data_IF_632327698936
#
_entry.id   IF_632327698936
#
_cell.length_a   1.000
_cell.length_b   1.000
_cell.length_c   1.000
_cell.angle_alpha   90.00
_cell.angle_beta   90.00
_cell.angle_gamma   90.00
#
_symmetry.space_group_name_H-M   'P 1'
#
loop_
_entity.id
_entity.type
_entity.pdbx_description
1 polymer ?
#
# COMPACT_ATOMS: atom_id res chain seq x y z
N UNK A 1 13.44 -0.58 17.27
CA UNK A 1 13.67 -1.26 16.30
C UNK A 1 13.88 -2.12 16.91
N UNK A 2 13.42 -3.22 15.84
CA UNK A 2 13.21 -4.56 16.53
C UNK A 2 14.98 -5.27 16.40
N UNK A 3 15.08 -5.66 17.64
CA UNK A 3 16.81 -5.54 18.10
C UNK A 3 16.40 -7.43 18.36
N UNK A 4 15.09 -8.51 17.93
CA UNK A 4 15.20 -9.79 18.48
C UNK A 4 15.64 -10.54 16.90
N UNK A 5 15.11 -10.05 16.03
CA UNK A 5 15.69 -10.89 14.48
C UNK A 5 14.54 -11.78 14.13
N UNK A 6 13.65 -11.25 14.83
CA UNK A 6 11.75 -11.89 14.57
C UNK A 6 11.27 -11.58 13.13
N UNK A 7 11.55 -9.90 12.73
CA UNK A 7 11.40 -9.67 11.55
C UNK A 7 11.95 -10.41 10.23
N UNK A 8 13.20 -10.31 10.66
CA UNK A 8 13.97 -11.05 9.23
C UNK A 8 14.24 -12.62 9.06
N UNK A 9 13.40 -12.87 9.85
CA UNK A 9 13.15 -14.55 9.86
C UNK A 9 12.41 -14.83 9.61
N UNK A 10 11.46 -13.92 9.82
CA UNK A 10 9.83 -14.06 9.06
C UNK A 10 10.05 -13.76 7.56
N UNK A 11 10.65 -12.55 7.06
CA UNK A 11 10.90 -12.05 5.94
C UNK A 11 11.47 -13.16 5.43
N UNK A 12 12.57 -14.28 5.51
CA UNK A 12 13.12 -15.33 5.39
C UNK A 12 11.94 -16.25 4.61
N UNK A 13 11.23 -16.48 5.69
CA UNK A 13 10.13 -17.51 5.55
C UNK A 13 8.92 -17.30 4.34
N UNK A 14 8.64 -15.93 4.48
CA UNK A 14 7.99 -15.31 3.66
C UNK A 14 8.46 -15.19 2.20
N UNK A 15 9.67 -14.76 2.13
CA UNK A 15 10.57 -14.59 0.44
C UNK A 15 10.77 -15.98 0.01
N UNK A 16 9.77 -17.38 0.06
CA UNK A 16 10.23 -18.64 0.05
C UNK A 16 8.56 -18.99 -0.97
N UNK A 17 7.78 -17.41 -0.68
CA UNK A 17 6.31 -17.83 -1.48
C UNK A 17 6.19 -16.94 -1.99
N UNK A 18 5.35 -17.00 -3.46
CA UNK A 18 4.94 -16.17 -4.27
C UNK A 18 4.58 -14.53 -3.62
N UNK A 19 4.62 -13.11 -4.40
CA UNK A 19 3.65 -12.52 -4.09
C UNK A 19 2.29 -12.29 -4.16
N UNK A 20 1.40 -13.60 -4.68
CA UNK A 20 0.43 -13.56 -4.76
C UNK A 20 -0.32 -15.30 -4.40
N UNK A 21 -1.35 -15.41 -4.47
CA UNK A 21 -2.41 -16.54 -4.60
C UNK A 21 -3.63 -16.19 -5.21
N UNK A 22 -4.07 -17.41 -6.00
CA UNK A 22 -5.06 -17.79 -6.97
C UNK A 22 -5.08 -16.55 -8.24
N UNK A 23 -3.53 -16.59 -8.55
CA UNK A 23 -3.27 -15.54 -10.12
C UNK A 23 -3.23 -14.03 -9.97
N UNK A 24 -4.17 -13.55 -8.80
CA UNK A 24 -4.34 -12.48 -8.47
C UNK A 24 -4.50 -11.69 -7.00
N UNK A 25 -4.73 -12.55 -5.91
CA UNK A 25 -4.51 -12.39 -4.76
C UNK A 25 -3.41 -12.21 -4.33
N UNK A 26 -3.27 -10.37 -3.57
CA UNK A 26 -1.49 -10.46 -2.73
C UNK A 26 -1.53 -10.94 -1.64
N UNK A 27 0.06 -11.90 -1.23
CA UNK A 27 0.75 -11.76 -0.40
C UNK A 27 0.84 -10.72 0.63
N UNK A 28 -0.02 -10.72 1.81
CA UNK A 28 -0.47 -9.53 2.58
C UNK A 28 0.49 -9.71 3.97
N UNK A 29 1.35 -10.61 3.91
CA UNK A 29 2.33 -11.50 5.12
C UNK A 29 3.72 -10.75 5.23
N UNK A 30 4.39 -9.81 4.45
CA UNK A 30 5.18 -8.87 4.68
C UNK A 30 4.92 -7.43 4.95
N UNK A 31 4.19 -7.16 4.72
CA UNK A 31 3.17 -6.00 5.30
C UNK A 31 2.56 -6.36 6.39
N UNK A 32 1.98 -7.31 6.93
CA UNK A 32 1.54 -7.30 8.23
C UNK A 32 2.31 -7.68 9.24
N UNK A 33 3.50 -8.55 9.38
CA UNK A 33 4.30 -9.00 9.60
C UNK A 33 5.10 -7.71 10.31
N UNK A 34 5.64 -6.51 9.31
CA UNK A 34 5.99 -5.49 9.37
C UNK A 34 5.66 -4.86 10.47
N UNK A 35 4.20 -4.58 10.32
CA UNK A 35 3.45 -3.60 11.17
C UNK A 35 3.23 -3.97 12.70
N UNK A 36 3.51 -5.40 12.53
CA UNK A 36 3.54 -5.86 13.95
C UNK A 36 4.79 -5.58 14.61
N UNK A 37 5.87 -5.64 13.80
CA UNK A 37 6.89 -5.38 14.94
C UNK A 37 6.75 -3.91 14.70
N UNK A 38 6.45 -3.23 14.08
CA UNK A 38 6.56 -1.92 14.43
C UNK A 38 6.20 -1.12 15.83
N UNK A 39 4.89 -1.94 15.79
CA UNK A 39 3.73 -1.35 16.90
C UNK A 39 4.24 -2.35 17.87
N UNK A 40 5.59 -3.01 18.16
CA UNK A 40 5.95 -3.67 19.20
C UNK A 40 5.69 -4.92 19.81
N UNK A 41 4.44 -5.75 18.73
CA UNK A 41 4.45 -7.11 18.60
C UNK A 41 5.02 -8.01 18.14
N UNK A 42 6.11 -7.90 18.04
CA UNK A 42 7.10 -8.85 17.46
C UNK A 42 6.81 -10.27 17.59
N UNK A 43 6.21 -10.41 19.07
CA UNK A 43 6.49 -11.88 19.52
C UNK A 43 5.07 -12.78 19.17
N UNK A 44 4.17 -11.97 18.58
CA UNK A 44 2.88 -12.52 18.35
C UNK A 44 3.43 -13.00 16.51
N UNK A 45 4.51 -12.81 15.99
CA UNK A 45 4.68 -12.77 14.13
C UNK A 45 4.53 -14.28 13.91
N UNK A 46 5.42 -15.14 14.65
CA UNK A 46 5.14 -16.41 13.63
C UNK A 46 4.11 -16.95 14.42
N UNK A 47 3.12 -16.90 15.50
CA UNK A 47 2.22 -17.06 15.27
C UNK A 47 0.95 -16.86 14.32
N UNK A 48 1.42 -15.62 14.22
CA UNK A 48 0.23 -14.79 12.88
C UNK A 48 0.74 -15.64 12.04
N UNK A 49 1.98 -15.79 11.00
CA UNK A 49 2.65 -16.09 9.85
C UNK A 49 2.12 -17.55 9.62
N UNK A 50 1.96 -18.34 10.62
CA UNK A 50 1.77 -19.69 11.07
C UNK A 50 0.39 -20.31 10.20
N UNK A 51 -0.81 -19.21 11.03
CA UNK A 51 -1.97 -19.08 10.72
C UNK A 51 -2.21 -18.45 9.34
N UNK A 52 -1.45 -17.54 9.13
CA UNK A 52 -1.47 -16.91 7.01
C UNK A 52 -0.91 -18.03 6.16
N UNK A 53 0.11 -18.74 6.63
CA UNK A 53 0.71 -20.02 5.81
C UNK A 53 -0.27 -20.45 4.49
N UNK A 54 -1.61 -20.76 5.27
CA UNK A 54 -2.60 -21.42 4.37
C UNK A 54 -2.81 -20.57 3.00
N UNK A 55 -2.85 -19.54 3.21
CA UNK A 55 -2.94 -18.33 1.77
C UNK A 55 -1.54 -18.38 1.19
N UNK A 56 -0.61 -19.19 1.53
CA UNK A 56 0.91 -19.24 0.51
C UNK A 56 0.57 -19.62 -0.30
N UNK A 57 0.92 -19.40 -1.77
CA UNK A 57 1.54 -20.25 -3.15
C UNK A 57 3.16 -20.51 -2.93
N UNK A 58 3.09 -21.31 -3.98
CA UNK A 58 4.77 -21.27 -4.12
C UNK A 58 5.26 -20.05 -5.09
N UNK A 59 6.64 -20.23 -5.01
CA UNK A 59 7.14 -18.64 -5.47
C UNK A 59 7.38 -19.23 -7.13
N UNK A 60 6.86 -18.07 -7.87
CA UNK A 60 6.85 -18.66 -9.10
C UNK A 60 8.27 -18.33 -9.83
N UNK A 61 8.01 -19.69 -10.83
CA UNK A 61 9.81 -20.40 -11.63
C UNK A 61 9.96 -18.95 -12.72
N UNK A 62 11.62 -18.61 -12.51
CA UNK A 62 11.60 -17.74 -13.33
C UNK A 62 11.79 -17.86 -14.92
N UNK A 63 11.77 -17.44 -15.76
CA UNK A 63 11.56 -17.69 -17.32
C UNK A 63 12.68 -16.84 -18.28
N UNK A 64 12.46 -15.94 -18.03
CA UNK A 64 13.73 -14.63 -18.84
C UNK A 64 14.19 -14.09 -17.92
N UNK A 65 16.00 -13.81 -17.24
CA UNK A 65 16.28 -12.74 -16.76
C UNK A 65 15.68 -11.51 -17.17
N UNK A 66 15.42 -10.29 -16.43
CA UNK A 66 15.08 -9.31 -17.20
C UNK A 66 16.67 -8.20 -16.48
N UNK A 67 16.75 -7.68 -17.53
CA UNK A 67 17.51 -6.68 -17.61
C UNK A 67 17.76 -5.55 -18.25
N UNK A 68 19.00 -4.36 -18.50
CA UNK A 68 18.93 -3.37 -18.55
C UNK A 68 18.68 -2.93 -20.04
N UNK A 69 18.56 -3.52 -20.72
CA UNK A 69 18.52 -3.82 -22.51
C UNK A 69 16.77 -4.25 -22.48
N UNK A 70 16.37 -5.41 -21.68
CA UNK A 70 15.12 -5.53 -22.12
C UNK A 70 13.80 -5.61 -21.18
N UNK A 71 14.38 -4.42 -20.05
CA UNK A 71 13.08 -4.23 -19.24
C UNK A 71 11.94 -4.09 -19.13
N UNK A 72 11.56 -2.89 -20.42
CA UNK A 72 10.75 -1.90 -21.00
C UNK A 72 9.74 -3.04 -21.42
N UNK A 73 10.03 -3.78 -22.24
CA UNK A 73 9.39 -5.02 -22.66
C UNK A 73 8.64 -6.25 -21.33
N UNK A 74 9.73 -6.39 -20.45
CA UNK A 74 8.71 -6.96 -19.43
C UNK A 74 8.08 -6.44 -18.33
N UNK A 75 7.94 -4.97 -18.38
CA UNK A 75 7.29 -3.98 -17.58
C UNK A 75 5.98 -4.45 -17.63
N UNK A 76 4.93 -4.61 -16.73
CA UNK A 76 3.59 -4.83 -16.50
C UNK A 76 3.14 -6.59 -16.96
N UNK A 77 4.01 -7.32 -17.10
CA UNK A 77 3.78 -8.61 -17.53
C UNK A 77 3.71 -9.55 -16.02
N UNK A 78 2.92 -10.20 -15.62
CA UNK A 78 2.88 -10.57 -14.39
C UNK A 78 3.75 -11.93 -14.49
N UNK A 79 3.45 -12.26 -15.30
CA UNK A 79 4.40 -14.27 -15.73
C UNK A 79 6.06 -13.75 -15.61
N UNK A 80 6.45 -12.30 -15.63
CA UNK A 80 7.62 -12.16 -15.24
C UNK A 80 8.22 -11.84 -13.93
N UNK A 81 7.08 -11.97 -12.64
CA UNK A 81 7.67 -11.43 -11.50
C UNK A 81 9.08 -12.21 -10.83
N UNK A 82 9.11 -13.62 -10.49
CA UNK A 82 10.40 -13.70 -10.53
C UNK A 82 11.13 -13.11 -10.83
N UNK A 83 11.35 -12.81 -12.51
CA UNK A 83 12.57 -12.57 -13.36
C UNK A 83 12.73 -10.83 -12.85
N UNK A 84 11.50 -10.11 -12.50
CA UNK A 84 11.71 -8.65 -11.77
C UNK A 84 12.20 -8.88 -10.49
N UNK A 85 11.88 -9.38 -9.71
CA UNK A 85 12.39 -9.83 -8.39
C UNK A 85 14.32 -9.96 -8.43
N UNK A 86 14.31 -11.40 -9.41
CA UNK A 86 16.16 -11.28 -9.42
C UNK A 86 16.68 -10.46 -9.47
N UNK A 87 16.15 -9.34 -10.95
CA UNK A 87 16.94 -8.35 -11.22
C UNK A 87 17.34 -7.36 -10.26
N UNK A 88 16.07 -6.60 -9.44
CA UNK A 88 16.22 -6.30 -8.54
C UNK A 88 17.20 -6.91 -6.66
N UNK A 89 17.42 -7.69 -6.65
CA UNK A 89 18.07 -8.77 -5.70
C UNK A 89 19.66 -8.07 -6.49
N UNK A 90 19.74 -8.18 -7.43
CA UNK A 90 20.78 -8.10 -8.56
C UNK A 90 21.36 -6.59 -7.92
N UNK A 91 20.50 -5.66 -8.61
CA UNK A 91 20.79 -3.78 -8.31
C UNK A 91 20.75 -4.03 -7.45
N UNK A 92 20.20 -4.05 -6.08
CA UNK A 92 20.69 -3.68 -4.78
C UNK A 92 21.97 -4.16 -4.16
N UNK A 93 22.12 -5.34 -4.91
CA UNK A 93 23.29 -5.89 -4.32
C UNK A 93 24.87 -5.44 -4.92
N UNK A 94 24.47 -4.78 -5.90
CA UNK A 94 25.65 -4.35 -6.74
C UNK A 94 25.74 -2.52 -6.30
N UNK A 95 24.47 -1.58 -5.76
CA UNK A 95 24.57 -0.46 -5.49
C UNK A 95 23.70 0.35 -4.44
N UNK A 96 23.65 0.94 -3.80
CA UNK A 96 22.69 1.35 -2.38
C UNK A 96 21.55 1.16 -2.82
N UNK A 97 20.60 0.66 -1.90
CA UNK A 97 19.25 0.34 -2.28
C UNK A 97 18.39 1.45 -2.44
N UNK A 98 18.91 3.00 -2.10
CA UNK A 98 18.32 4.46 -2.21
C UNK A 98 18.42 4.67 -3.27
N UNK A 99 19.71 4.47 -4.27
CA UNK A 99 19.72 4.78 -5.83
C UNK A 99 19.22 3.91 -6.26
N UNK A 100 18.93 2.56 -6.21
CA UNK A 100 18.13 1.76 -6.83
C UNK A 100 16.32 2.57 -7.09
N UNK A 101 16.39 2.51 -5.59
CA UNK A 101 14.98 3.20 -5.63
C UNK A 101 14.60 4.62 -6.38
N UNK A 102 15.32 5.01 -6.31
CA UNK A 102 15.20 6.75 -6.95
C UNK A 102 15.13 6.57 -8.29
N UNK A 103 15.86 5.75 -8.83
CA UNK A 103 16.39 5.22 -9.84
C UNK A 103 14.62 4.51 -10.67
N UNK A 104 14.53 3.76 -10.15
CA UNK A 104 13.30 3.18 -10.40
C UNK A 104 12.05 3.56 -10.31
N UNK A 105 11.62 4.39 -8.83
CA UNK A 105 10.48 5.13 -8.60
C UNK A 105 9.33 5.93 -9.62
N UNK A 106 10.47 6.99 -10.59
CA UNK A 106 9.59 7.39 -11.88
C UNK A 106 9.01 6.66 -12.30
N UNK A 107 9.84 5.19 -12.68
CA UNK A 107 9.79 4.35 -13.94
C UNK A 107 8.45 3.43 -13.82
N UNK A 108 8.30 3.23 -11.98
CA UNK A 108 7.15 2.31 -11.71
C UNK A 108 5.70 3.43 -11.62
N UNK A 109 5.93 4.90 -10.86
CA UNK A 109 4.82 5.40 -10.67
C UNK A 109 3.94 5.86 -11.49
N UNK A 110 3.94 5.79 -12.57
CA UNK A 110 2.99 5.67 -13.68
C UNK A 110 2.15 4.39 -13.48
N UNK A 111 2.13 3.11 -13.14
CA UNK A 111 1.81 2.28 -12.91
C UNK A 111 1.18 1.75 -11.49
N UNK A 112 1.42 2.25 -10.45
CA UNK A 112 1.24 2.62 -8.87
C UNK A 112 -0.21 1.60 -8.48
N UNK A 113 -0.95 1.88 -9.28
CA UNK A 113 -2.63 1.29 -9.09
C UNK A 113 -2.63 -0.51 -9.37
N UNK A 114 -1.69 -0.96 -10.07
CA UNK A 114 -0.92 -2.33 -10.48
C UNK A 114 -1.48 -3.15 -9.36
N UNK A 115 -1.74 -4.46 -9.28
CA UNK A 115 -2.38 -5.40 -7.96
C UNK A 115 -2.87 -4.87 -6.80
N UNK A 116 -3.56 -3.38 -7.48
CA UNK A 116 -4.41 -3.20 -6.25
C UNK A 116 -3.88 -2.26 -5.36
N UNK A 117 -2.93 -1.70 -6.08
CA UNK A 117 -1.74 -0.77 -5.39
C UNK A 117 -1.50 -1.51 -4.16
N UNK A 118 -0.70 -3.12 -3.68
CA UNK A 118 -0.52 -3.62 -3.39
C UNK A 118 1.09 -3.49 -3.09
N UNK A 119 1.94 -3.96 -4.75
CA UNK A 119 3.45 -3.06 -4.79
C UNK A 119 3.31 -2.24 -4.27
N UNK A 120 3.34 -0.58 -4.23
CA UNK A 120 4.13 0.42 -3.37
C UNK A 120 3.91 0.36 -2.41
N UNK A 121 2.52 -0.12 -1.67
CA UNK A 121 2.43 -0.53 -0.27
C UNK A 121 3.25 -1.45 0.55
N UNK A 122 3.68 -2.62 -0.02
CA UNK A 122 4.77 -3.40 0.31
C UNK A 122 6.02 -2.84 0.37
N UNK A 123 6.43 -1.77 -1.07
CA UNK A 123 7.71 -1.07 -0.86
C UNK A 123 7.70 -0.06 0.04
N UNK A 124 6.39 0.65 0.69
CA UNK A 124 6.91 1.37 1.61
C UNK A 124 7.07 0.97 2.80
N UNK A 125 6.56 -0.11 3.37
CA UNK A 125 6.71 -0.76 4.59
C UNK A 125 8.15 -0.97 4.81
N UNK A 126 8.50 -2.35 3.54
CA UNK A 126 10.26 -2.05 3.31
C UNK A 126 11.07 -0.69 3.37
N UNK A 127 11.11 0.35 2.82
CA UNK A 127 11.33 1.03 3.48
C UNK A 127 11.63 1.92 4.55
N UNK A 128 10.07 2.19 5.17
CA UNK A 128 10.09 2.22 6.43
C UNK A 128 11.08 1.02 7.59
N UNK A 129 11.00 0.08 7.54
CA UNK A 129 11.70 -1.14 8.12
C UNK A 129 13.56 -0.30 7.47
N UNK A 130 13.78 -0.35 6.19
CA UNK A 130 15.11 0.28 6.26
C UNK A 130 15.55 1.82 6.90
N UNK A 131 14.77 2.99 6.70
CA UNK A 131 15.27 3.72 7.36
C UNK A 131 15.02 3.76 8.60
N UNK A 132 14.58 2.85 9.59
CA UNK A 132 14.06 2.68 11.14
C UNK A 132 15.24 1.97 11.43
N UNK A 133 16.25 1.23 10.94
CA UNK A 133 17.29 0.44 11.31
C UNK A 133 18.32 0.17 10.61
N UNK A 134 18.96 -0.83 10.51
CA UNK A 134 20.02 -1.89 9.62
C UNK A 134 19.51 -2.26 8.59
N UNK A 135 20.01 -1.99 7.34
CA UNK A 135 19.92 -2.47 6.29
C UNK A 135 20.63 -4.39 5.68
N UNK A 136 19.77 -5.16 6.69
CA UNK A 136 19.68 -6.38 6.46
C UNK A 136 19.67 -7.03 5.12
N UNK A 137 19.85 -8.89 4.93
CA UNK A 137 19.73 -9.38 3.96
C UNK A 137 18.54 -9.30 3.71
N UNK A 138 17.57 -9.35 4.41
CA UNK A 138 15.96 -10.00 4.38
C UNK A 138 15.02 -8.94 4.10
N UNK A 139 15.54 -7.69 4.54
CA UNK A 139 15.36 -6.16 4.71
C UNK A 139 15.79 -5.76 3.24
N UNK A 140 16.78 -6.00 2.53
CA UNK A 140 16.79 -5.92 1.43
C UNK A 140 15.46 -6.62 -0.13
N UNK A 141 16.05 -7.66 0.37
CA UNK A 141 15.42 -8.67 -0.47
C UNK A 141 13.39 -8.16 -0.26
N UNK A 142 13.25 -7.82 0.71
CA UNK A 142 11.90 -7.36 0.74
C UNK A 142 11.63 -5.99 -0.23
N UNK A 143 12.83 -4.90 -0.09
CA UNK A 143 12.64 -4.11 -0.78
C UNK A 143 12.50 -4.71 -2.59
N UNK A 144 13.73 -5.74 -2.81
CA UNK A 144 13.62 -5.99 -4.25
C UNK A 144 12.31 -6.81 -4.40
N UNK A 145 11.37 -7.79 -3.62
CA UNK A 145 10.40 -8.50 -3.87
C UNK A 145 9.26 -7.31 -4.27
N UNK A 146 9.36 -6.11 -3.09
CA UNK A 146 8.14 -5.20 -3.32
C UNK A 146 8.04 -4.40 -4.83
N UNK A 147 9.43 -3.90 -5.03
CA UNK A 147 9.91 -3.31 -6.54
C UNK A 147 9.86 -4.73 -8.03
N UNK A 148 10.04 -5.65 -7.65
CA UNK A 148 9.39 -6.90 -8.71
C UNK A 148 8.13 -6.80 -8.84
N UNK A 149 7.51 -7.11 -7.72
CA UNK A 149 6.22 -7.55 -7.89
C UNK A 149 5.12 -6.09 -8.29
N UNK A 150 6.30 -4.78 -8.03
CA UNK A 150 5.41 -3.85 -8.77
C UNK A 150 5.61 -3.72 -10.05
N UNK A 151 7.03 -3.76 -10.60
CA UNK A 151 7.37 -3.63 -12.06
C UNK A 151 6.33 -4.85 -12.88
N UNK A 152 5.84 -6.16 -12.46
CA UNK A 152 5.12 -7.09 -12.78
C UNK A 152 3.95 -6.73 -12.61
N UNK A 153 3.68 -6.02 -12.12
CA UNK A 153 1.95 -5.89 -11.84
C UNK A 153 1.96 -3.96 -12.53
N UNK A 154 2.57 -3.60 -13.21
CA UNK A 154 2.55 -2.16 -13.40
C UNK A 154 1.41 -1.75 -14.15
N UNK A 155 0.70 -0.62 -13.82
CA UNK A 155 -0.68 -1.08 -14.71
C UNK A 155 -0.88 0.65 -14.30
N UNK A 156 -0.46 1.32 -15.53
CA UNK A 156 -1.16 2.81 -15.30
C UNK A 156 -2.62 3.28 -15.76
N UNK A 157 -3.14 4.19 -15.16
CA UNK A 157 -4.10 5.09 -15.34
C UNK A 157 -4.01 6.08 -16.33
N UNK A 158 -4.40 6.21 -17.68
CA UNK A 158 -4.37 6.89 -18.87
C UNK A 158 -5.67 7.38 -19.21
N UNK A 159 -5.43 8.42 -19.53
CA UNK A 159 -6.82 9.41 -20.54
C UNK A 159 -7.94 9.38 -19.68
N UNK A 160 -7.34 10.47 -18.51
CA UNK A 160 -8.67 10.77 -17.33
C UNK A 160 -8.81 12.00 -18.01
N UNK A 161 -10.31 12.39 -17.70
CA UNK A 161 -11.01 13.93 -17.82
C UNK A 161 -10.49 14.36 -16.80
N UNK A 162 -10.01 15.19 -16.31
CA UNK A 162 -9.97 16.35 -14.95
C UNK A 162 -11.22 16.80 -14.96
N UNK A 163 -12.12 16.57 -13.11
CA UNK A 163 -12.99 17.12 -13.10
C UNK A 163 -12.65 18.93 -11.76
N UNK A 164 -13.14 19.40 -12.09
CA UNK A 164 -13.84 20.58 -11.00
C UNK A 164 -12.70 20.39 -9.61
N UNK A 165 -11.98 20.14 -9.29
CA UNK A 165 -11.10 20.35 -8.17
C UNK A 165 -11.93 20.87 -6.65
N UNK A 166 -11.24 20.28 -5.37
CA UNK A 166 -11.69 21.34 -4.31
C UNK A 166 -10.27 21.99 -3.34
N UNK A 167 -10.57 22.73 -2.04
CA UNK A 167 -9.43 23.07 -1.31
C UNK A 167 -8.71 22.19 -0.67
N UNK A 168 -9.91 21.11 -0.03
CA UNK A 168 -9.03 20.06 0.58
C UNK A 168 -8.94 19.26 0.50
N UNK A 169 -7.99 18.01 0.74
CA UNK A 169 -8.20 16.27 0.27
C UNK A 169 -9.90 16.11 0.80
N UNK A 170 -10.25 15.93 1.68
CA UNK A 170 -11.60 15.36 2.16
C UNK A 170 -12.79 15.70 0.56
N UNK A 171 -12.74 16.96 0.75
CA UNK A 171 -13.98 17.79 -0.09
C UNK A 171 -13.24 17.09 -1.47
N UNK A 172 -11.75 17.04 -1.74
CA UNK A 172 -12.02 16.80 -3.13
C UNK A 172 -12.26 15.21 -3.19
N UNK A 173 -12.12 14.25 -2.43
CA UNK A 173 -12.51 12.82 -1.87
C UNK A 173 -14.03 13.16 -2.13
N UNK A 174 -15.14 13.24 -1.44
CA UNK A 174 -16.27 13.61 -1.56
C UNK A 174 -16.64 14.04 -3.11
N UNK A 175 -15.64 15.21 -3.77
CA UNK A 175 -16.34 15.42 -5.33
C UNK A 175 -15.91 14.07 -6.47
N UNK A 176 -15.68 13.21 -5.89
CA UNK A 176 -15.07 11.84 -6.72
C UNK A 176 -16.60 11.35 -6.88
N UNK A 177 -16.99 11.57 -8.04
CA UNK A 177 -17.84 10.68 -8.87
C UNK A 177 -17.38 9.00 -9.04
N UNK A 178 -18.75 8.35 -8.81
CA UNK A 178 -18.53 7.02 -8.85
C UNK A 178 -18.30 6.57 -10.60
N UNK A 179 -18.02 5.55 -10.40
CA UNK A 179 -17.99 4.37 -11.52
C UNK A 179 -19.48 4.05 -12.09
N UNK A 180 -19.35 3.99 -13.52
CA UNK A 180 -20.82 3.80 -13.68
C UNK A 180 -21.32 2.38 -13.96
N UNK A 181 -20.35 1.69 -13.75
CA UNK A 181 -20.59 -0.09 -13.45
C UNK A 181 -19.64 -0.48 -12.72
N UNK A 182 -19.93 -0.96 -11.68
CA UNK A 182 -19.57 -1.20 -10.46
C UNK A 182 -18.92 -3.04 -10.55
N UNK A 183 -19.50 -3.83 -10.98
CA UNK A 183 -19.24 -5.10 -11.42
C UNK A 183 -18.10 -5.28 -11.90
N UNK A 184 -17.25 -6.91 -11.75
CA UNK A 184 -16.00 -6.56 -11.85
C UNK A 184 -14.72 -6.77 -11.06
N UNK A 185 -13.37 -7.27 -11.47
CA UNK A 185 -12.39 -7.18 -10.65
C UNK A 185 -11.63 -5.70 -10.25
N UNK A 186 -10.66 -5.47 -9.46
CA UNK A 186 -9.77 -4.39 -9.44
C UNK A 186 -9.76 -4.19 -11.03
N UNK A 187 -9.00 -4.91 -11.60
CA UNK A 187 -8.19 -4.04 -12.91
C UNK A 187 -9.52 -3.76 -13.85
N UNK A 188 -10.89 -4.38 -14.05
CA UNK A 188 -11.69 -4.11 -14.68
C UNK A 188 -12.15 -2.83 -14.48
N UNK A 189 -12.45 -2.81 -13.33
CA UNK A 189 -13.44 -1.28 -12.59
C UNK A 189 -12.11 -0.33 -12.99
N UNK A 190 -10.64 -0.14 -12.69
CA UNK A 190 -9.76 0.31 -12.85
C UNK A 190 -10.00 1.05 -14.50
N UNK A 191 -10.00 0.46 -15.15
CA UNK A 191 -10.35 0.47 -16.59
C UNK A 191 -11.40 1.47 -16.99
N UNK A 192 -12.36 1.59 -16.31
CA UNK A 192 -13.34 2.39 -16.20
C UNK A 192 -13.26 3.71 -15.89
N UNK A 193 -12.19 3.91 -14.62
CA UNK A 193 -11.92 5.25 -14.59
C UNK A 193 -11.70 5.67 -15.26
N UNK A 194 -12.35 6.76 -15.68
CA UNK A 194 -12.07 8.10 -16.80
C UNK A 194 -12.05 9.48 -16.19
N UNK A 195 -12.97 9.91 -14.89
CA UNK A 195 -13.08 11.34 -14.90
C UNK A 195 -12.64 11.42 -13.11
N UNK A 196 -11.41 12.08 -12.86
CA UNK A 196 -11.31 12.60 -11.39
C UNK A 196 -11.16 13.69 -11.29
N UNK A 197 -11.59 14.17 -10.21
CA UNK A 197 -11.27 15.71 -9.44
C UNK A 197 -9.93 16.19 -9.44
N UNK A 198 -9.61 17.21 -9.79
CA UNK A 198 -8.21 17.73 -9.90
C UNK A 198 -8.01 17.98 -7.92
N UNK A 199 -6.79 17.67 -7.51
CA UNK A 199 -6.36 18.19 -6.30
C UNK A 199 -5.08 18.35 -5.99
N UNK A 200 -4.50 19.47 -5.01
CA UNK A 200 -3.67 20.39 -5.24
C UNK A 200 -2.80 21.08 -6.29
N UNK A 201 -3.66 21.29 -7.46
CA UNK A 201 -2.66 21.26 -8.44
C UNK A 201 -1.67 21.96 -9.00
N UNK A 202 -1.66 23.26 -7.89
CA UNK A 202 -0.70 24.38 -7.52
C UNK A 202 0.92 24.17 -6.71
N UNK A 203 0.61 22.64 -6.34
CA UNK A 203 1.74 22.15 -5.27
C UNK A 203 3.05 21.73 -6.36
N UNK A 204 4.32 22.59 -6.40
CA UNK A 204 5.03 22.54 -6.80
C UNK A 204 6.44 22.45 -6.22
N UNK A 205 6.23 22.56 -4.98
CA UNK A 205 7.40 22.50 -3.85
C UNK A 205 7.54 20.87 -2.83
N UNK A 206 7.99 20.59 -3.10
CA UNK A 206 8.69 19.30 -2.09
C UNK A 206 8.09 19.16 -0.35
N UNK A 207 8.10 20.22 -0.21
CA UNK A 207 7.65 20.30 1.48
C UNK A 207 5.93 20.25 1.73
N UNK A 208 5.89 21.06 0.73
CA UNK A 208 4.23 21.04 0.43
C UNK A 208 3.23 20.02 -0.12
N UNK A 209 4.03 19.16 -1.01
CA UNK A 209 4.25 17.99 -1.13
C UNK A 209 3.88 16.74 -0.73
N UNK A 210 4.69 16.61 0.35
CA UNK A 210 4.73 16.28 1.75
C UNK A 210 3.35 16.60 2.83
N UNK A 211 3.23 17.68 3.04
CA UNK A 211 2.30 18.13 3.74
C UNK A 211 0.94 17.91 2.91
N UNK A 212 0.56 18.20 1.73
CA UNK A 212 -0.65 17.38 0.99
C UNK A 212 -0.76 16.28 1.31
N UNK A 213 0.11 14.93 1.13
CA UNK A 213 0.29 14.18 0.77
C UNK A 213 -0.26 13.27 2.55
N UNK A 214 0.21 14.14 3.81
CA UNK A 214 -0.09 14.00 4.85
C UNK A 214 -1.82 14.37 5.02
N UNK A 215 -2.59 15.12 4.54
CA UNK A 215 -3.62 16.05 4.44
C UNK A 215 -4.33 14.86 3.78
N UNK A 216 -3.64 14.23 2.49
CA UNK A 216 -4.45 12.61 2.07
C UNK A 216 -5.08 11.94 2.96
N UNK A 217 -3.82 11.05 3.76
CA UNK A 217 -3.85 10.46 3.91
C UNK A 217 -4.73 10.21 5.20
N UNK A 218 -4.44 11.14 5.87
CA UNK A 218 -5.87 11.54 7.38
C UNK A 218 -7.27 11.87 6.14
N UNK A 219 -7.08 12.42 5.49
CA UNK A 219 -8.58 12.20 5.24
C UNK A 219 -9.36 11.32 4.33
N UNK A 220 -9.13 10.51 3.99
CA UNK A 220 -8.38 8.89 3.42
C UNK A 220 -9.11 7.87 4.25
N UNK A 221 -8.30 8.14 5.38
CA UNK A 221 -7.88 7.30 6.77
C UNK A 221 -10.01 7.69 7.36
N UNK A 222 -9.92 8.94 7.62
CA UNK A 222 -11.12 9.61 8.39
C UNK A 222 -12.50 9.11 7.45
N UNK A 223 -12.42 8.72 6.12
CA UNK A 223 -13.65 8.98 5.03
C UNK A 223 -13.85 7.54 5.28
N UNK A 224 -12.52 6.15 5.39
CA UNK A 224 -13.48 4.78 5.76
C UNK A 224 -14.18 4.72 7.18
N UNK A 225 -14.37 5.73 8.22
CA UNK A 225 -14.86 5.26 9.54
C UNK A 225 -16.70 5.70 8.72
N UNK A 226 -16.58 6.36 7.74
CA UNK A 226 -18.18 6.41 7.18
C UNK A 226 -18.62 6.16 5.98
N UNK A 227 -17.47 5.93 5.43
CA UNK A 227 -17.87 4.78 3.75
C UNK A 227 -17.46 3.52 3.78
N UNK A 228 -16.64 2.79 4.63
CA UNK A 228 -15.90 1.68 4.96
C UNK A 228 -16.97 0.38 4.69
N UNK A 229 -18.04 0.47 4.79
CA UNK A 229 -18.72 -0.50 4.85
C UNK A 229 -19.83 -0.47 3.25
N UNK A 230 -18.98 -0.08 2.08
CA UNK A 230 -19.05 -0.28 0.73
C UNK A 230 -18.43 -1.84 0.16
N UNK A 231 -17.23 -0.98 1.07
CA UNK A 231 -16.16 -2.74 0.44
C UNK A 231 -15.46 -2.57 1.52
N UNK A 232 -15.49 -3.27 2.24
CA UNK A 232 -14.30 -3.23 3.61
C UNK A 232 -12.54 -3.31 3.43
N UNK A 233 -12.73 -4.34 2.45
CA UNK A 233 -11.23 -4.86 1.99
C UNK A 233 -10.54 -3.75 1.47
N UNK A 234 -11.28 -3.76 -0.02
CA UNK A 234 -10.92 -2.38 -1.04
C UNK A 234 -10.83 -0.95 -0.56
N UNK A 235 -11.88 -0.37 0.68
CA UNK A 235 -11.35 1.08 0.64
C UNK A 235 -10.28 1.27 1.57
N UNK A 236 -9.85 0.05 2.37
CA UNK A 236 -8.44 0.37 3.27
C UNK A 236 -7.55 0.78 1.73
N UNK A 237 -7.16 0.41 0.94
CA UNK A 237 -6.32 1.16 -0.09
C UNK A 237 -6.22 2.45 -0.31
N UNK A 238 -7.30 3.28 -0.40
CA UNK A 238 -7.13 4.91 -0.36
C UNK A 238 -6.52 5.29 0.73
N UNK A 239 -6.63 4.59 1.80
CA UNK A 239 -5.57 5.21 2.82
C UNK A 239 -4.08 4.29 2.74
N UNK A 240 -4.06 3.21 2.97
CA UNK A 240 -2.60 2.77 2.97
C UNK A 240 -1.72 2.75 2.03
N UNK A 241 -2.18 2.81 0.37
CA UNK A 241 -0.83 3.18 -0.83
C UNK A 241 -0.47 4.74 -0.25
N UNK A 242 -2.10 5.84 -0.24
CA UNK A 242 -1.06 7.30 -0.19
C UNK A 242 -0.14 7.62 1.12
N UNK A 243 -0.36 6.38 2.53
CA UNK A 243 0.20 6.40 3.02
C UNK A 243 1.85 5.52 3.06
N UNK A 244 1.54 4.67 2.43
CA UNK A 244 2.96 4.06 1.36
C UNK A 244 4.06 4.74 0.87
N UNK A 245 3.34 5.69 0.37
CA UNK A 245 4.48 6.79 -0.73
C UNK A 245 4.81 7.75 0.49
N UNK A 246 4.13 8.27 1.85
CA UNK A 246 4.03 8.86 2.30
C UNK A 246 5.75 8.79 3.53
N UNK A 247 5.53 7.55 3.79
CA UNK A 247 6.74 6.55 4.31
C UNK A 247 8.23 6.59 3.67
N UNK A 248 7.85 6.56 1.80
CA UNK A 248 9.10 6.47 1.05
C UNK A 248 9.53 7.46 0.53
N UNK A 249 8.70 9.16 1.12
CA UNK A 249 9.47 10.22 0.60
C UNK A 249 11.08 10.17 1.16
N UNK A 250 11.23 10.52 2.59
CA UNK A 250 12.32 10.32 2.85
C UNK A 250 14.01 9.77 2.25
N UNK A 251 13.42 8.44 1.96
CA UNK A 251 14.18 7.89 1.20
C UNK A 251 14.39 8.58 -0.26
N UNK A 252 13.67 9.24 -0.91
CA UNK A 252 13.80 9.68 -2.03
C UNK A 252 14.35 10.32 -2.56
N UNK A 253 14.89 11.43 -3.62
CA UNK A 253 15.18 12.59 -4.31
C UNK A 253 14.01 13.38 -3.91
N UNK A 254 13.88 14.96 -3.71
CA UNK A 254 13.06 16.00 -3.05
C UNK A 254 12.05 16.48 -4.34
N UNK A 255 12.75 16.11 -5.51
CA UNK A 255 12.36 16.15 -6.88
C UNK A 255 10.93 15.36 -7.18
N UNK A 256 11.26 14.06 -6.86
CA UNK A 256 10.12 12.77 -7.10
C UNK A 256 8.95 13.12 -5.86
N UNK A 257 9.17 14.03 -5.05
CA UNK A 257 8.17 14.49 -3.65
C UNK A 257 6.35 14.83 -4.30
N UNK A 258 6.48 15.90 -5.26
CA UNK A 258 5.60 16.43 -6.10
C UNK A 258 4.98 15.25 -7.01
N UNK A 259 5.08 14.69 -7.86
CA UNK A 259 4.98 13.33 -8.76
C UNK A 259 4.37 12.34 -7.91
N UNK A 260 5.04 11.72 -7.26
CA UNK A 260 4.39 11.24 -5.93
C UNK A 260 3.13 11.94 -5.30
N UNK A 261 2.52 12.95 -4.85
CA UNK A 261 1.58 13.14 -4.13
C UNK A 261 0.85 13.19 -5.70
N UNK A 262 0.58 12.86 -6.64
CA UNK A 262 -0.47 12.85 -7.87
C UNK A 262 -0.59 12.07 -8.19
N UNK A 263 0.22 10.92 -7.67
CA UNK A 263 0.12 9.39 -8.33
C UNK A 263 -0.61 8.94 -6.49
N UNK A 264 -0.31 9.05 -5.95
CA UNK A 264 -0.50 8.62 -4.49
C UNK A 264 -2.22 9.74 -4.25
N UNK A 265 -2.70 10.79 -5.07
CA UNK A 265 -3.96 10.98 -5.19
C UNK A 265 -4.78 10.64 -6.18
N UNK A 266 -4.28 9.65 -6.99
CA UNK A 266 -4.79 9.24 -8.13
C UNK A 266 -5.50 7.84 -7.27
N UNK A 267 -4.54 7.25 -6.67
CA UNK A 267 -4.70 6.10 -6.64
C UNK A 267 -6.08 6.33 -5.26
N UNK A 268 -6.04 7.20 -4.28
CA UNK A 268 -7.14 7.48 -3.48
C UNK A 268 -8.39 7.54 -3.96
N UNK A 269 -8.58 8.85 -5.26
CA UNK A 269 -9.60 8.95 -5.90
C UNK A 269 -10.29 7.74 -6.96
N UNK A 270 -9.47 7.14 -7.27
CA UNK A 270 -9.40 5.95 -8.07
C UNK A 270 -10.39 4.30 -7.15
N UNK A 271 -10.05 4.70 -5.68
CA UNK A 271 -10.47 3.09 -5.30
C UNK A 271 -11.58 4.18 -4.54
N UNK A 272 -11.76 5.30 -4.45
CA UNK A 272 -12.66 5.80 -3.88
C UNK A 272 -14.33 5.39 -5.02
N UNK A 273 -13.80 6.16 -6.57
CA UNK A 273 -15.05 5.95 -7.40
C UNK A 273 -15.18 4.74 -7.72
N UNK A 274 -14.16 3.53 -7.60
CA UNK A 274 -14.50 2.07 -7.98
C UNK A 274 -15.25 1.85 -6.70
N UNK A 275 -15.61 2.03 -5.80
CA UNK A 275 -15.50 0.87 -4.20
C UNK A 275 -16.98 2.07 -3.14
N UNK A 276 -16.56 3.23 -3.27
CA UNK A 276 -16.90 3.97 -2.32
C UNK A 276 -19.00 3.72 -2.24
N UNK A 277 -19.46 3.51 -1.63
CA UNK A 277 -21.25 3.71 -1.11
C UNK A 277 -21.44 4.76 -1.41
N UNK A 278 -22.83 4.99 -1.94
CA UNK A 278 -23.34 6.20 -2.66
C UNK A 278 -23.70 7.07 -1.18
N UNK A 279 -24.14 6.76 -0.34
CA UNK A 279 -24.47 7.32 0.55
C UNK A 279 -23.39 6.95 2.27
N UNK A 280 -22.59 8.08 2.51
CA UNK A 280 -22.55 7.60 4.25
C UNK A 280 -22.74 7.39 5.49
N UNK A 281 -22.26 6.62 6.27
CA UNK A 281 -22.96 6.26 7.44
C UNK A 281 -22.10 7.28 8.49
N UNK A 282 -23.10 7.66 9.75
CA UNK A 282 -22.51 8.33 10.85
C UNK A 282 -21.62 7.41 11.26
N UNK A 283 -20.27 7.66 11.83
CA UNK A 283 -19.62 7.13 11.99
C UNK A 283 -19.50 7.61 14.27
N UNK A 284 -19.38 6.61 14.62
CA UNK A 284 -19.12 6.94 16.45
C UNK A 284 -18.03 6.71 17.33
N UNK A 285 -17.68 7.84 18.00
CA UNK A 285 -16.34 8.09 18.44
C UNK A 285 -15.98 6.96 19.07
N UNK A 286 -14.36 6.36 19.25
CA UNK A 286 -14.31 4.93 19.91
C UNK A 286 -14.31 5.02 21.26
N UNK A 287 -14.88 5.85 22.00
CA UNK A 287 -14.70 6.17 23.44
C UNK A 287 -13.38 5.71 24.11
N UNK A 288 -13.14 6.06 25.45
CA UNK A 288 -12.27 5.90 26.13
C UNK A 288 -11.11 4.74 25.63
N UNK A 289 -10.65 4.43 24.52
CA UNK A 289 -9.65 3.50 23.97
C UNK A 289 -8.17 3.97 23.40
N UNK A 290 -6.74 3.23 24.43
CA UNK A 290 -5.63 4.02 23.65
C UNK A 290 -5.67 3.26 22.21
N UNK A 291 -4.24 3.83 21.71
CA UNK A 291 -4.10 3.46 20.42
C UNK A 291 -3.53 1.97 20.20
N UNK A 292 -2.90 2.13 22.17
CA UNK A 292 -2.11 0.35 21.88
C UNK A 292 -3.37 -0.72 21.82
N UNK A 293 -4.48 -0.71 22.36
CA UNK A 293 -5.24 -1.38 22.57
C UNK A 293 -6.17 -1.93 21.42
N UNK A 294 -6.35 -0.39 20.68
CA UNK A 294 -7.00 -0.69 19.38
C UNK A 294 -6.00 -1.40 18.20
N UNK A 295 -4.63 -1.33 18.53
CA UNK A 295 -3.52 -2.37 17.45
C UNK A 295 -3.47 -3.64 18.06
N UNK A 296 -3.88 -4.14 19.30
CA UNK A 296 -4.10 -5.00 19.91
C UNK A 296 -5.65 -5.92 19.58
N UNK A 297 -6.57 -5.22 19.39
CA UNK A 297 -7.66 -5.51 18.95
C UNK A 297 -7.73 -6.03 17.32
N UNK A 298 -6.69 -5.50 16.61
CA UNK A 298 -6.74 -5.51 15.25
C UNK A 298 -5.56 -6.61 15.03
N UNK A 299 -4.47 -7.13 16.34
CA UNK A 299 -3.47 -8.30 16.23
C UNK A 299 -5.04 -9.30 16.71
N UNK A 300 -5.70 -9.37 17.24
CA UNK A 300 -6.82 -10.20 18.08
C UNK A 300 -7.84 -10.88 16.73
N UNK A 301 -7.62 -9.83 16.22
CA UNK A 301 -9.13 -10.05 14.46
C UNK A 301 -7.74 -11.14 13.90
N UNK A 302 -6.40 -10.82 13.69
CA UNK A 302 -5.24 -11.45 13.01
C UNK A 302 -5.46 -11.26 11.05
N UNK A 303 -7.11 -10.43 10.91
CA UNK A 303 -6.91 -10.14 9.48
C UNK A 303 -5.83 -9.18 8.74
N UNK A 304 -5.01 -9.17 7.60
CA UNK A 304 -3.90 -8.60 7.40
C UNK A 304 -4.56 -7.24 6.86
N UNK A 305 -5.88 -7.14 6.26
CA UNK A 305 -5.96 -5.71 5.83
C UNK A 305 -6.39 -4.61 7.60
N UNK A 306 -7.20 -5.40 8.20
CA UNK A 306 -7.37 -4.28 9.67
C UNK A 306 -5.82 -4.46 10.03
N UNK A 307 -4.75 -5.16 10.43
CA UNK A 307 -4.00 -5.03 11.08
C UNK A 307 -2.85 -3.36 10.16
N UNK A 308 -3.17 -3.60 8.81
CA UNK A 308 -2.25 -2.74 7.88
C UNK A 308 -2.91 -1.20 8.06
N UNK A 309 -4.76 -1.42 7.69
CA UNK A 309 -5.28 -0.54 8.16
C UNK A 309 -5.29 0.18 8.99
N UNK A 310 -4.86 -0.55 10.74
CA UNK A 310 -5.19 -0.10 11.84
C UNK A 310 -3.58 0.18 12.18
N UNK A 311 -2.26 0.14 11.47
CA UNK A 311 -1.07 0.80 10.97
C UNK A 311 -1.26 2.19 10.89
N UNK A 312 -1.50 1.84 9.75
CA UNK A 312 -2.26 3.83 8.94
C UNK A 312 -2.79 4.30 10.18
N UNK A 313 -4.13 3.72 10.68
CA UNK A 313 -4.60 4.71 11.04
C UNK A 313 -4.00 5.20 12.71
N UNK A 314 -3.17 4.30 13.36
CA UNK A 314 -2.27 5.25 14.02
C UNK A 314 -1.45 5.96 13.89
N UNK A 315 -0.93 6.11 12.79
CA UNK A 315 -0.14 7.36 12.37
C UNK A 315 -1.07 8.70 11.95
N UNK A 316 -2.38 8.25 11.80
CA UNK A 316 -2.80 9.87 11.93
C UNK A 316 -3.42 9.90 13.24
N UNK A 317 -3.71 9.30 14.20
CA UNK A 317 -3.39 9.23 15.78
C UNK A 317 -4.99 10.17 16.36
N UNK A 318 -5.45 10.77 15.68
CA UNK A 318 -6.54 11.24 16.45
C UNK A 318 -8.32 10.36 17.04
N UNK A 319 -9.14 11.33 16.78
CA UNK A 319 -9.94 9.99 17.22
C UNK A 319 -10.64 9.59 16.88
N UNK A 320 -11.18 10.38 15.42
CA UNK A 320 -11.79 9.72 13.95
C UNK A 320 -11.15 8.55 13.32
N UNK A 321 -9.39 8.27 12.77
CA UNK A 321 -8.68 7.68 12.58
C UNK A 321 -8.90 6.53 13.79
N UNK A 322 -8.61 6.30 14.94
CA UNK A 322 -9.09 5.10 15.97
C UNK A 322 -10.71 4.89 15.55
N UNK A 323 -11.45 5.36 15.83
CA UNK A 323 -12.68 4.86 15.00
C UNK A 323 -12.62 4.60 13.65
N UNK A 324 -12.19 4.74 12.66
CA UNK A 324 -11.94 3.92 11.52
C UNK A 324 -11.15 2.63 11.38
N UNK A 325 -10.21 2.50 12.36
CA UNK A 325 -9.47 0.78 12.62
C UNK A 325 -10.28 0.02 13.36
N UNK A 326 -11.30 0.87 14.68
CA UNK A 326 -12.11 0.05 14.98
C UNK A 326 -13.52 -0.28 14.44
N UNK A 327 -13.78 0.30 13.28
CA UNK A 327 -14.84 0.44 12.00
C UNK A 327 -14.28 -0.79 11.13
N UNK A 328 -12.88 -0.63 10.83
CA UNK A 328 -12.46 -1.79 10.13
C UNK A 328 -12.57 -3.37 10.35
N UNK A 329 -12.56 -3.29 11.60
CA UNK A 329 -12.52 -4.86 12.72
C UNK A 329 -13.63 -5.08 12.36
N UNK A 330 -14.53 -4.15 12.90
CA UNK A 330 -16.12 -4.88 12.65
C UNK A 330 -16.98 -4.93 11.52
N UNK A 331 -16.36 -4.16 10.57
CA UNK A 331 -16.40 -4.51 9.35
C UNK A 331 -16.21 -5.87 8.38
N UNK A 332 -14.66 -6.13 8.40
CA UNK A 332 -14.43 -7.29 8.06
C UNK A 332 -14.67 -8.93 8.96
N UNK A 333 -15.02 -9.75 8.21
CA UNK A 333 -15.17 -11.27 9.06
C UNK A 333 -13.54 -11.45 9.38
N UNK A 334 -13.49 -12.32 10.53
CA UNK A 334 -12.21 -13.29 10.58
C UNK A 334 -12.31 -14.14 9.94
N UNK A 335 -10.50 -14.19 9.57
CA UNK A 335 -9.75 -15.21 8.93
C UNK A 335 -10.19 -16.44 9.76
N UNK A 336 -10.54 -17.22 8.41
CA UNK A 336 -10.63 -18.75 8.65
C UNK A 336 -9.25 -19.68 9.64
#
# INVERSE_FOLDING_TARGET
MDTTGTLDEALQRLHRSGPERLGRLSNHAPMAVEALVARGHARSVHRWVDLYTRKLEEFPSATEPVTAGNWRAALGDPRRVADWIGYFEREIAEQPWTEVLAQWWPRLLPGLYGGSTHPVIRVGHAVRTLLAGEATGPRLAELAHGLGYWAARHRPVTGLTELPGADSAAAALDAVEPIAEREGNFPTRLDRVRRLPVWAPSVTGPDEARRRLTELVRAATHRYATHGHGEETMLVHAATAPNAVLRTLPALPRTLWVPSLRAAWTASAAVTAMYAPDTPVAWSPPGDVTAEEVFERALAHGDEHVIKFTDTALDVGDEQALAAALRCRELSEPPA
#
